data_IF_017672783351
#
_entry.id   IF_017672783351
#
_cell.length_a   1.000
_cell.length_b   1.000
_cell.length_c   1.000
_cell.angle_alpha   90.00
_cell.angle_beta   90.00
_cell.angle_gamma   90.00
#
_symmetry.space_group_name_H-M   'P 1'
#
loop_
_entity.id
_entity.type
_entity.pdbx_description
1 polymer ?
#
# COMPACT_ATOMS: atom_id res chain seq x y z
N UNK A 1 5.87 4.82 -9.67
CA UNK A 1 5.72 5.78 -9.51
C UNK A 1 4.00 5.47 -9.02
N UNK A 2 3.44 6.50 -8.06
CA UNK A 2 2.40 6.76 -7.37
C UNK A 2 1.60 7.88 -7.60
N UNK A 3 0.44 8.07 -8.01
CA UNK A 3 -0.28 8.67 -9.00
C UNK A 3 -1.60 8.80 -7.36
N UNK A 4 -2.21 9.57 -6.55
CA UNK A 4 -3.32 9.55 -5.54
C UNK A 4 -4.48 10.41 -6.01
N UNK A 5 -5.14 10.23 -6.35
CA UNK A 5 -6.70 11.12 -6.25
C UNK A 5 -7.59 10.72 -4.89
N UNK A 6 -8.52 11.98 -4.24
CA UNK A 6 -9.46 11.93 -3.66
C UNK A 6 -8.23 11.35 -1.63
N UNK A 7 -9.23 10.64 -1.09
CA UNK A 7 -8.60 10.92 0.55
C UNK A 7 -8.34 11.78 1.32
N UNK A 8 -7.86 11.68 2.68
CA UNK A 8 -7.47 12.63 3.61
C UNK A 8 -6.26 12.58 3.45
N UNK A 9 -5.30 13.53 4.34
CA UNK A 9 -4.11 13.40 4.51
C UNK A 9 -3.55 12.15 4.85
N UNK A 10 -3.90 11.87 6.12
CA UNK A 10 -3.24 10.65 6.47
C UNK A 10 -3.72 9.21 5.65
N UNK A 11 -4.51 8.95 4.71
CA UNK A 11 -4.60 8.19 3.84
C UNK A 11 -3.43 8.51 2.71
N UNK A 12 -3.24 9.75 2.42
CA UNK A 12 -2.23 10.01 1.54
C UNK A 12 -0.86 9.56 1.83
N UNK A 13 -0.52 9.74 3.01
CA UNK A 13 0.73 9.90 3.66
C UNK A 13 1.15 8.57 3.50
N UNK A 14 -0.13 7.77 4.27
CA UNK A 14 -0.18 6.03 4.37
C UNK A 14 0.21 5.43 3.29
N UNK A 15 0.03 5.97 2.03
CA UNK A 15 -0.32 5.44 0.95
C UNK A 15 1.40 5.51 0.11
N UNK A 16 1.66 6.94 0.14
CA UNK A 16 3.16 7.03 -0.16
C UNK A 16 3.89 5.77 0.60
N UNK A 17 3.79 6.13 2.03
CA UNK A 17 4.84 4.90 2.68
C UNK A 17 4.54 4.18 2.34
N UNK A 18 3.32 3.13 2.08
CA UNK A 18 3.29 1.86 1.74
C UNK A 18 3.86 1.70 0.79
N UNK A 19 3.86 2.27 -0.48
CA UNK A 19 4.39 1.90 -2.02
C UNK A 19 5.39 2.32 -1.66
N UNK A 20 6.45 2.99 -0.81
CA UNK A 20 7.94 2.93 -1.01
C UNK A 20 8.39 1.97 -0.12
N UNK A 21 7.43 1.26 1.05
CA UNK A 21 7.99 0.33 1.77
C UNK A 21 8.01 -1.17 0.79
N UNK A 22 7.07 -1.16 0.02
CA UNK A 22 6.88 -2.35 -1.23
C UNK A 22 7.89 -2.33 -2.56
N UNK A 23 8.10 -0.77 -2.69
CA UNK A 23 8.98 -0.85 -3.89
C UNK A 23 11.08 -0.77 -3.18
N UNK A 24 10.94 -1.01 -1.89
CA UNK A 24 12.45 -1.23 -1.36
C UNK A 24 12.28 -2.67 -1.18
N UNK A 25 11.96 -3.74 -1.28
CA UNK A 25 12.08 -4.81 -0.93
C UNK A 25 11.00 -6.15 -1.57
N UNK A 26 9.79 -5.31 -1.37
CA UNK A 26 8.60 -6.61 -1.60
C UNK A 26 8.42 -6.79 -3.50
N UNK A 27 8.73 -5.65 -4.17
CA UNK A 27 8.53 -5.44 -5.67
C UNK A 27 9.53 -6.23 -6.16
N UNK A 28 9.42 -6.52 -7.44
CA UNK A 28 10.90 -6.66 -8.26
C UNK A 28 12.10 -6.02 -8.58
N UNK A 29 13.11 -5.86 -8.00
CA UNK A 29 13.74 -4.36 -8.80
C UNK A 29 14.08 -3.46 -9.54
N UNK A 30 13.92 -4.73 -10.76
CA UNK A 30 13.78 -3.56 -11.73
C UNK A 30 12.03 -3.45 -12.73
N UNK A 31 11.14 -3.65 -11.56
CA UNK A 31 9.95 -3.13 -12.23
C UNK A 31 8.91 -2.72 -11.15
N UNK A 32 9.60 -1.60 -10.54
CA UNK A 32 8.65 -0.45 -10.27
C UNK A 32 7.41 -0.60 -10.56
N UNK A 33 6.24 -0.40 -10.36
CA UNK A 33 5.01 -0.58 -10.99
C UNK A 33 4.63 1.20 -10.85
N UNK A 34 3.85 1.85 -12.30
CA UNK A 34 3.20 2.59 -11.86
C UNK A 34 1.26 2.75 -11.40
N UNK A 35 1.21 3.27 -10.74
CA UNK A 35 -0.01 3.23 -9.73
C UNK A 35 -0.45 4.19 -9.43
N UNK A 36 -1.92 4.32 -10.10
CA UNK A 36 -3.37 5.06 -9.97
C UNK A 36 -3.84 5.14 -8.89
N UNK A 37 -3.59 5.66 -7.79
CA UNK A 37 -4.85 5.16 -6.88
C UNK A 37 -5.95 5.98 -6.17
N UNK A 38 -7.28 5.75 -6.75
CA UNK A 38 -8.20 6.60 -6.02
C UNK A 38 -8.63 6.20 -4.91
N UNK A 39 -9.02 6.99 -4.09
CA UNK A 39 -9.41 6.44 -2.41
C UNK A 39 -10.48 7.48 -2.37
N UNK A 40 -11.82 6.97 -2.50
CA UNK A 40 -13.18 7.29 -2.58
C UNK A 40 -14.07 6.40 -2.01
N UNK A 41 -15.56 6.52 -2.05
CA UNK A 41 -16.44 5.34 -1.37
C UNK A 41 -16.90 4.38 -2.44
N UNK A 42 -16.56 3.24 -2.60
CA UNK A 42 -16.34 2.00 -3.18
C UNK A 42 -17.62 1.25 -2.86
N UNK A 43 -18.59 0.80 -3.52
CA UNK A 43 -19.35 0.41 -3.66
C UNK A 43 -19.11 -1.50 -3.78
N UNK A 44 -19.88 -2.30 -3.15
CA UNK A 44 -19.91 -3.82 -3.29
C UNK A 44 -18.43 -4.42 -2.37
N UNK A 45 -17.09 -3.38 -2.08
CA UNK A 45 -15.86 -4.10 -2.31
C UNK A 45 -15.40 -3.31 -1.09
N UNK A 46 -14.30 -3.40 -0.70
CA UNK A 46 -12.81 -2.45 0.14
C UNK A 46 -12.56 -1.88 -0.46
N UNK A 47 -11.74 -2.46 -1.79
CA UNK A 47 -11.20 -2.30 -2.70
C UNK A 47 -10.69 -3.08 -4.03
N UNK A 48 -10.19 -2.46 -5.19
CA UNK A 48 -10.05 -3.58 -6.58
C UNK A 48 -8.70 -3.34 -6.71
N UNK A 49 -8.48 -3.98 -7.52
CA UNK A 49 -7.11 -3.72 -8.73
C UNK A 49 -7.31 -4.21 -9.93
N UNK A 50 -6.75 -3.54 -10.96
CA UNK A 50 -6.61 -3.50 -12.84
C UNK A 50 -5.51 -3.42 -13.05
N UNK A 51 -5.26 -4.17 -14.00
CA UNK A 51 -4.08 -3.99 -14.35
C UNK A 51 -4.24 -3.31 -16.02
N UNK A 52 -3.35 -2.13 -16.73
CA UNK A 52 -3.99 -1.57 -17.38
C UNK A 52 -2.61 -1.57 -18.85
N UNK A 53 -1.99 -2.23 -17.87
CA UNK A 53 -0.66 -3.10 -19.05
C UNK A 53 0.48 -2.04 -18.79
N UNK A 54 1.66 -2.32 -19.47
CA UNK A 54 2.80 -1.83 -19.53
C UNK A 54 3.21 -1.44 -17.84
N UNK A 55 3.16 -2.34 -16.84
CA UNK A 55 4.01 -2.17 -15.65
C UNK A 55 2.75 -0.87 -14.83
N UNK A 56 1.40 -0.79 -15.63
CA UNK A 56 0.69 0.07 -14.72
C UNK A 56 -0.77 -0.72 -14.25
N UNK A 57 -1.37 -0.26 -13.74
CA UNK A 57 -1.93 -0.46 -12.21
C UNK A 57 -2.77 0.49 -11.71
N UNK A 58 -4.59 0.70 -12.03
CA UNK A 58 -5.37 1.20 -11.37
C UNK A 58 -5.58 0.40 -9.86
N UNK A 59 -5.72 1.28 -8.42
CA UNK A 59 -6.13 0.87 -7.32
C UNK A 59 -7.55 1.62 -7.12
N UNK A 60 -8.47 1.01 -6.68
CA UNK A 60 -9.59 1.53 -5.87
C UNK A 60 -9.98 1.63 -4.41
N UNK A 61 -9.63 2.51 -3.78
CA UNK A 61 -9.94 1.86 -2.42
C UNK A 61 -11.04 2.37 -1.32
N UNK A 62 -11.96 1.91 -0.64
CA UNK A 62 -12.84 2.54 0.42
C UNK A 62 -12.47 3.91 1.13
N UNK A 63 -13.19 4.66 1.10
CA UNK A 63 -12.49 6.10 1.82
C UNK A 63 -13.10 6.23 3.23
N UNK A 64 -14.10 5.34 3.77
CA UNK A 64 -14.76 5.65 5.21
C UNK A 64 -13.72 4.69 5.91
N UNK A 65 -12.88 3.77 5.54
CA UNK A 65 -11.64 2.86 6.40
C UNK A 65 -10.69 3.65 7.68
N UNK A 66 -10.91 3.04 8.01
CA UNK A 66 -10.15 3.03 9.80
C UNK A 66 -8.40 3.31 9.32
N UNK A 67 -7.17 3.65 9.77
CA UNK A 67 -6.67 3.80 9.65
C UNK A 67 -5.93 2.13 9.15
N UNK A 68 -5.78 1.14 10.52
CA UNK A 68 -5.92 -0.33 10.64
C UNK A 68 -6.41 -1.15 9.10
N UNK A 69 -7.79 -0.79 8.80
CA UNK A 69 -8.35 -1.58 7.51
C UNK A 69 -7.32 -1.09 6.08
N UNK A 70 -7.65 0.20 6.45
CA UNK A 70 -7.18 1.19 5.12
C UNK A 70 -5.06 0.21 4.74
N UNK A 71 -4.45 0.11 6.10
CA UNK A 71 -2.81 -0.19 5.76
C UNK A 71 -3.07 -1.69 5.11
N UNK A 72 -4.68 -2.43 5.27
CA UNK A 72 -4.40 -4.27 5.53
C UNK A 72 -4.97 -4.12 4.22
N UNK A 73 -6.17 -3.75 3.95
CA UNK A 73 -6.53 -3.42 2.47
C UNK A 73 -5.79 -2.97 1.12
N UNK A 74 -4.88 -1.88 1.64
CA UNK A 74 -4.00 -1.33 0.40
C UNK A 74 -2.54 -2.00 0.13
N UNK A 75 -2.28 -2.95 1.59
CA UNK A 75 -1.38 -3.78 1.32
C UNK A 75 -1.52 -5.41 0.58
N UNK A 76 -3.18 -5.60 0.74
CA UNK A 76 -3.75 -6.72 -0.11
C UNK A 76 -3.32 -6.39 -1.49
N UNK A 77 -4.02 -5.27 -1.77
CA UNK A 77 -3.63 -4.84 -3.47
C UNK A 77 -2.48 -4.87 -3.87
N UNK A 78 -1.06 -4.25 -2.46
CA UNK A 78 0.25 -4.14 -3.41
C UNK A 78 0.86 -5.98 -3.59
N UNK A 79 -0.39 -6.63 -3.25
CA UNK A 79 0.23 -8.12 -3.38
C UNK A 79 -0.30 -8.43 -4.54
N UNK A 80 -1.44 -8.11 -5.08
CA UNK A 80 -1.89 -8.73 -5.91
C UNK A 80 -0.80 -7.41 -7.31
N UNK A 81 -0.66 -6.74 -7.43
CA UNK A 81 0.19 -6.21 -8.36
C UNK A 81 1.45 -6.69 -8.61
N UNK A 82 2.24 -7.42 -7.10
CA UNK A 82 3.40 -7.61 -7.05
C UNK A 82 3.14 -9.34 -8.31
N UNK A 83 2.05 -9.95 -7.54
CA UNK A 83 1.49 -11.03 -8.72
C UNK A 83 1.33 -11.17 -9.89
N UNK A 84 0.87 -9.81 -10.54
CA UNK A 84 1.02 -9.70 -11.73
C UNK A 84 2.40 -9.26 -12.47
N UNK A 85 3.43 -8.64 -11.50
CA UNK A 85 4.85 -7.83 -11.73
C UNK A 85 5.38 -9.61 -12.44
N UNK A 86 5.40 -10.68 -11.21
CA UNK A 86 6.18 -11.47 -11.28
C UNK A 86 5.42 -12.85 -12.80
N UNK A 87 4.76 -12.46 -12.53
CA UNK A 87 3.73 -13.38 -13.93
C UNK A 87 3.16 -14.56 -13.28
N UNK A 88 2.83 -14.25 -12.09
CA UNK A 88 2.18 -15.49 -11.25
C UNK A 88 0.82 -15.48 -11.42
N UNK A 89 -0.11 -16.38 -11.47
CA UNK A 89 -1.92 -16.83 -11.66
C UNK A 89 -2.29 -15.66 -10.07
N UNK A 90 -3.07 -14.51 -10.38
CA UNK A 90 -3.40 -13.65 -9.41
C UNK A 90 -4.56 -14.46 -8.30
N UNK A 91 -3.99 -14.73 -6.70
CA UNK A 91 -4.53 -15.67 -6.13
C UNK A 91 -4.91 -14.40 -4.73
N UNK A 92 -6.52 -14.63 -4.64
CA UNK A 92 -7.37 -13.95 -3.13
C UNK A 92 -6.62 -14.46 -2.32
N UNK A 93 -6.70 -16.25 -2.37
CA UNK A 93 -6.07 -17.01 -1.33
C UNK A 93 -4.99 -16.70 -0.70
N UNK A 94 -3.72 -16.48 -1.69
CA UNK A 94 -2.79 -16.37 -1.54
C UNK A 94 -2.50 -14.32 -0.84
N UNK A 95 -3.04 -13.43 -1.55
CA UNK A 95 -3.37 -12.19 -0.84
C UNK A 95 -3.66 -12.05 0.63
N UNK A 96 -4.94 -12.49 1.03
CA UNK A 96 -5.04 -12.92 1.91
C UNK A 96 -4.20 -13.66 3.21
N UNK A 97 -3.65 -14.50 2.63
CA UNK A 97 -2.59 -14.82 3.65
C UNK A 97 -1.57 -14.15 3.57
N UNK A 98 -0.89 -13.24 3.05
CA UNK A 98 0.03 -12.25 3.35
C UNK A 98 0.09 -10.99 3.71
N UNK A 99 -1.32 -10.27 3.41
CA UNK A 99 -1.52 -8.83 3.47
C UNK A 99 -1.24 -8.48 5.02
N UNK A 100 -2.05 -9.57 6.41
CA UNK A 100 -1.84 -9.31 7.76
C UNK A 100 -0.26 -9.10 7.70
N UNK A 101 0.51 -10.11 7.24
CA UNK A 101 2.56 -10.24 7.38
C UNK A 101 3.13 -9.22 6.77
N UNK A 102 2.45 -8.16 5.68
CA UNK A 102 3.01 -7.42 5.11
C UNK A 102 2.48 -5.96 6.01
N UNK A 103 0.97 -5.93 6.35
CA UNK A 103 0.65 -4.92 6.98
C UNK A 103 2.30 -4.56 8.07
N UNK A 104 1.99 -5.69 8.95
CA UNK A 104 2.69 -6.04 10.57
C UNK A 104 4.11 -5.31 10.55
N UNK A 105 4.64 -5.97 8.86
CA UNK A 105 6.00 -5.42 8.92
C UNK A 105 5.85 -4.06 8.60
N UNK A 106 5.17 -3.44 7.68
CA UNK A 106 5.11 -1.70 7.47
C UNK A 106 5.21 -0.69 8.73
N UNK A 107 3.96 -1.73 9.78
CA UNK A 107 3.78 -1.05 10.88
C UNK A 107 4.69 -1.07 11.71
N UNK A 108 5.76 -1.89 12.14
CA UNK A 108 6.76 -2.32 12.87
C UNK A 108 8.37 -0.94 12.28
N UNK A 109 8.47 -1.25 10.88
CA UNK A 109 9.79 -0.68 9.93
C UNK A 109 9.23 0.87 9.60
N UNK A 110 8.19 1.10 9.36
CA UNK A 110 7.75 2.70 9.38
C UNK A 110 7.09 3.28 10.07
N UNK A 111 6.41 2.90 10.60
CA UNK A 111 5.04 3.62 11.52
C UNK A 111 6.22 3.70 13.04
N UNK A 112 6.02 2.19 13.81
CA UNK A 112 6.95 2.52 14.88
C UNK A 112 8.13 2.84 15.18
N UNK A 113 9.04 2.85 13.75
CA UNK A 113 10.59 3.07 13.89
C UNK A 113 10.61 4.60 13.60
N UNK A 114 9.70 4.69 13.53
CA UNK A 114 9.45 7.08 13.59
C UNK A 114 9.05 7.71 15.03
N UNK A 115 8.33 6.54 15.74
CA UNK A 115 7.59 7.00 17.11
C UNK A 115 8.97 7.40 17.79
N UNK A 116 10.06 6.54 17.71
CA UNK A 116 11.45 6.44 18.24
C UNK A 116 12.12 7.28 17.92
N UNK A 117 12.33 7.85 16.64
CA UNK A 117 13.02 9.29 16.26
C UNK A 117 12.19 10.38 17.05
N UNK A 118 10.66 10.44 17.23
CA UNK A 118 10.44 11.89 17.46
C UNK A 118 10.79 12.10 18.84
N UNK A 119 10.69 11.39 19.46
CA UNK A 119 11.29 11.53 21.22
C UNK A 119 12.86 12.05 21.65
N UNK A 120 13.77 11.43 20.63
CA UNK A 120 14.96 12.63 20.33
C UNK A 120 15.01 13.84 19.63
N UNK A 121 14.34 14.52 18.85
CA UNK A 121 14.18 15.50 18.51
C UNK A 121 14.19 16.52 19.54
N UNK A 122 13.42 17.00 20.89
CA UNK A 122 13.35 17.80 21.34
C UNK A 122 14.04 18.47 22.45
N UNK A 123 15.68 17.88 22.74
CA UNK A 123 16.70 18.38 23.29
C UNK A 123 17.73 18.72 22.24
N UNK A 124 17.83 19.61 21.05
CA UNK A 124 18.92 20.72 21.37
C UNK A 124 18.69 22.03 21.48
N UNK A 125 19.27 22.74 22.43
CA UNK A 125 19.21 24.19 22.86
C UNK A 125 19.64 24.89 21.74
#
# INVERSE_FOLDING_TARGET
MLYIHGGNKEQIRLSHQLFNFCSNGFFPKNDIPNIDLTIQKVDDALAWTDYEGNGKFYIEIEESLDQKKFIITLSHEMIHVCQFLVGVEVSEISAYRYEGNLAEQFYHEVLDARADVSIFDLNED
#
